data_IF_379718838380
#
_entry.id   IF_379718838380
#
_cell.length_a   1.000
_cell.length_b   1.000
_cell.length_c   1.000
_cell.angle_alpha   90.00
_cell.angle_beta   90.00
_cell.angle_gamma   90.00
#
_symmetry.space_group_name_H-M   'P 1'
#
loop_
_entity.id
_entity.type
_entity.pdbx_description
1 polymer ?
#
# COMPACT_ATOMS: atom_id res chain seq x y z
N UNK A 1 0.06 1.69 6.09
CA UNK A 1 -0.52 3.06 5.79
C UNK A 1 -2.13 3.21 6.15
N UNK A 2 -2.60 4.38 6.89
CA UNK A 2 -3.93 4.84 6.70
C UNK A 2 -5.07 3.32 7.46
N UNK A 3 -4.08 2.17 8.09
CA UNK A 3 -5.11 1.14 8.53
C UNK A 3 -6.14 0.63 7.73
N UNK A 4 -6.78 0.89 6.85
CA UNK A 4 -7.47 0.08 5.90
C UNK A 4 -9.02 0.14 5.89
N UNK A 5 -9.92 0.05 5.40
CA UNK A 5 -11.24 -0.04 5.62
C UNK A 5 -11.75 -1.33 5.78
N UNK A 6 -13.22 -1.37 6.35
CA UNK A 6 -14.37 -2.56 7.08
C UNK A 6 -13.77 -3.69 5.79
N UNK A 7 -13.95 -5.01 6.43
CA UNK A 7 -13.98 -6.51 5.58
C UNK A 7 -15.15 -6.01 4.71
N UNK A 8 -16.46 -5.58 4.80
CA UNK A 8 -17.38 -5.33 3.88
C UNK A 8 -17.12 -4.30 2.76
N UNK A 9 -16.60 -3.53 3.37
CA UNK A 9 -15.83 -2.47 1.81
C UNK A 9 -15.24 -3.29 0.61
N UNK A 10 -14.02 -3.68 1.03
CA UNK A 10 -13.43 -5.16 0.05
C UNK A 10 -14.57 -5.80 -0.22
N UNK A 11 -15.35 -7.05 0.48
CA UNK A 11 -16.26 -7.96 -0.18
C UNK A 11 -17.19 -6.99 -1.34
N UNK A 12 -17.62 -6.13 -1.02
CA UNK A 12 -18.91 -5.36 -2.29
C UNK A 12 -18.03 -4.68 -3.04
N UNK A 13 -16.52 -4.37 -2.80
CA UNK A 13 -15.82 -3.95 -4.31
C UNK A 13 -15.89 -5.31 -5.18
N UNK A 14 -14.94 -6.54 -4.65
CA UNK A 14 -14.65 -7.42 -5.19
C UNK A 14 -15.89 -8.31 -6.17
N UNK A 15 -17.10 -7.83 -5.41
CA UNK A 15 -18.50 -8.48 -5.85
C UNK A 15 -18.59 -7.36 -7.34
N UNK A 16 -18.75 -6.23 -7.22
CA UNK A 16 -19.06 -5.17 -8.42
C UNK A 16 -17.67 -5.54 -9.51
N UNK A 17 -16.71 -5.06 -8.76
CA UNK A 17 -15.04 -5.04 -9.72
C UNK A 17 -14.61 -6.45 -9.29
N UNK A 18 -14.05 -7.60 -9.68
CA UNK A 18 -13.39 -8.70 -9.21
C UNK A 18 -11.86 -7.96 -9.57
N UNK A 19 -11.13 -8.02 -7.93
CA UNK A 19 -9.32 -7.82 -8.08
C UNK A 19 -8.89 -8.86 -8.96
N UNK A 20 -8.01 -8.52 -9.84
CA UNK A 20 -6.94 -9.09 -9.91
C UNK A 20 -6.09 -10.29 -9.53
N UNK A 21 -5.73 -11.10 -9.63
CA UNK A 21 -5.09 -12.44 -8.83
C UNK A 21 -3.85 -11.52 -8.34
N UNK A 22 -3.29 -11.86 -6.79
CA UNK A 22 -2.21 -11.31 -6.41
C UNK A 22 -2.65 -9.81 -5.88
N UNK A 23 -3.40 -9.15 -6.30
CA UNK A 23 -3.53 -8.12 -5.83
C UNK A 23 -2.79 -7.41 -4.66
N UNK A 24 -3.12 -8.38 -3.86
CA UNK A 24 -2.88 -7.97 -2.21
C UNK A 24 -1.30 -7.96 -2.04
N UNK A 25 -0.49 -8.71 -2.99
CA UNK A 25 1.07 -8.28 -3.15
C UNK A 25 1.70 -6.91 -3.49
N UNK A 26 0.26 -6.03 -4.02
CA UNK A 26 0.98 -4.99 -5.36
C UNK A 26 0.57 -3.55 -4.65
N UNK A 27 -0.32 -4.04 -3.54
CA UNK A 27 -1.30 -2.94 -2.48
C UNK A 27 0.32 -1.66 -2.04
N UNK A 28 1.19 -2.86 -1.72
CA UNK A 28 2.39 -2.25 -0.59
C UNK A 28 3.33 -1.25 -2.14
N UNK A 29 3.13 -1.80 -3.29
CA UNK A 29 3.75 -1.09 -4.29
C UNK A 29 3.13 0.31 -4.53
N UNK A 30 1.34 0.20 -4.70
CA UNK A 30 0.64 1.18 -4.88
C UNK A 30 0.80 2.28 -3.57
N UNK A 31 0.68 1.94 -2.46
CA UNK A 31 1.36 2.45 -0.93
C UNK A 31 2.75 3.73 -1.58
N UNK A 32 3.52 3.10 -2.38
CA UNK A 32 4.71 3.99 -2.36
C UNK A 32 5.04 5.26 -2.82
N UNK A 33 4.24 5.57 -3.55
CA UNK A 33 3.50 6.96 -3.59
C UNK A 33 3.28 7.66 -2.25
N UNK A 34 2.01 7.20 -1.80
CA UNK A 34 1.41 8.19 -0.43
C UNK A 34 2.66 8.00 0.51
N UNK A 35 3.39 7.00 0.55
CA UNK A 35 4.49 6.52 1.73
C UNK A 35 5.28 7.72 1.20
N UNK A 36 6.01 8.41 0.26
CA UNK A 36 6.91 8.79 -0.33
C UNK A 36 6.27 10.40 -0.06
N UNK A 37 5.22 10.97 -0.21
CA UNK A 37 4.78 12.05 0.03
C UNK A 37 4.97 12.07 1.78
N UNK A 38 4.52 11.07 2.72
CA UNK A 38 5.04 11.35 3.81
C UNK A 38 6.55 11.43 4.36
N UNK A 39 7.26 11.06 3.64
CA UNK A 39 8.92 11.08 3.71
C UNK A 39 8.76 12.74 3.78
N UNK A 40 8.33 13.21 2.46
CA UNK A 40 8.70 14.55 2.16
C UNK A 40 7.72 15.55 3.46
N UNK A 41 6.82 15.39 3.60
CA UNK A 41 6.00 16.50 4.77
C UNK A 41 6.50 15.80 5.72
N UNK A 42 6.96 14.94 6.53
CA UNK A 42 6.58 14.31 7.99
C UNK A 42 8.07 13.88 8.40
N UNK A 43 8.50 13.65 7.38
CA UNK A 43 10.49 13.10 7.50
C UNK A 43 10.28 11.52 8.03
N UNK A 44 11.37 11.57 8.78
CA UNK A 44 12.32 10.12 9.17
C UNK A 44 11.71 9.07 9.38
N UNK A 45 10.46 9.11 9.97
CA UNK A 45 9.34 7.99 10.59
C UNK A 45 8.83 7.05 9.52
N UNK A 46 8.70 7.45 7.99
CA UNK A 46 8.24 7.04 7.09
C UNK A 46 9.80 6.36 5.98
N UNK A 47 11.02 6.74 5.99
CA UNK A 47 12.12 6.22 5.38
C UNK A 47 12.32 4.79 5.83
N UNK A 48 12.03 4.10 6.71
CA UNK A 48 12.20 3.00 6.98
C UNK A 48 11.08 2.02 6.07
N UNK A 49 9.99 2.45 6.29
CA UNK A 49 8.55 1.85 6.01
C UNK A 49 9.16 1.87 3.51
N UNK A 50 9.81 2.68 3.13
CA UNK A 50 9.90 3.37 2.23
C UNK A 50 11.11 2.31 1.81
N UNK A 51 12.19 1.79 2.13
CA UNK A 51 12.85 0.86 2.07
C UNK A 51 12.86 -0.36 2.34
N UNK A 52 11.48 -0.88 3.30
CA UNK A 52 11.48 -1.88 2.94
C UNK A 52 10.94 -2.72 1.63
N UNK A 53 9.62 -1.85 1.49
CA UNK A 53 8.98 -1.82 0.18
C UNK A 53 10.06 -2.11 -1.17
N UNK A 54 11.02 -0.94 -1.02
CA UNK A 54 11.98 -1.39 -1.95
C UNK A 54 12.69 -2.16 -2.19
N UNK A 55 12.93 -2.78 -0.82
CA UNK A 55 13.89 -4.48 -0.68
C UNK A 55 13.01 -5.74 -0.98
N UNK A 56 11.91 -5.41 -1.33
CA UNK A 56 10.97 -6.54 -1.14
C UNK A 56 10.37 -7.03 -2.82
N UNK A 57 10.91 -5.17 -4.02
CA UNK A 57 10.42 -5.48 -5.00
C UNK A 57 11.98 -5.36 -6.00
N UNK A 58 12.76 -4.83 -5.47
CA UNK A 58 14.22 -4.58 -6.36
C UNK A 58 14.91 -5.57 -5.81
N UNK A 59 15.40 -6.31 -4.58
CA UNK A 59 15.55 -7.13 -4.30
C UNK A 59 15.91 -8.58 -5.37
#
# INVERSE_FOLDING_TARGET
LFGGFDQRFYAAYDEAFPLEPEWQDRVDLCNLYPLLVHVLLFGGGYVGQVRAILTRFTA
#
